data_IF_820509191871
#
_entry.id   IF_820509191871
#
_cell.length_a   1.000
_cell.length_b   1.000
_cell.length_c   1.000
_cell.angle_alpha   90.00
_cell.angle_beta   90.00
_cell.angle_gamma   90.00
#
_symmetry.space_group_name_H-M   'P 1'
#
loop_
_entity.id
_entity.type
_entity.pdbx_description
1 polymer ?
#
# COMPACT_ATOMS: atom_id res chain seq x y z
N UNK A 1 -2.84 -10.52 0.79
CA UNK A 1 -1.80 -9.59 0.19
C UNK A 1 -0.50 -9.99 0.68
N UNK A 2 1.09 -9.94 0.08
CA UNK A 2 2.06 -9.73 0.22
C UNK A 2 3.14 -9.03 0.01
N UNK A 3 3.33 -8.05 1.04
CA UNK A 3 4.36 -7.37 0.90
C UNK A 3 6.07 -7.42 0.93
N UNK A 4 6.70 -7.00 -0.09
CA UNK A 4 8.10 -7.89 -0.02
C UNK A 4 9.06 -6.45 -0.38
N UNK A 5 9.54 -6.76 1.03
CA UNK A 5 11.38 -5.56 0.87
C UNK A 5 12.18 -6.24 0.37
N UNK A 6 13.18 -5.96 -0.77
CA UNK A 6 14.31 -6.28 -0.91
C UNK A 6 15.51 -4.95 -1.27
N UNK A 7 16.60 -5.52 -0.85
CA UNK A 7 17.30 -4.64 -1.66
C UNK A 7 17.85 -5.39 -2.78
N UNK A 8 18.07 -4.16 -4.01
CA UNK A 8 18.02 -4.90 -5.72
C UNK A 8 19.47 -4.66 -5.97
N UNK A 9 20.09 -3.45 -5.73
CA UNK A 9 21.26 -3.13 -5.72
C UNK A 9 21.99 -2.10 -4.76
N UNK A 10 23.07 -1.60 -4.23
CA UNK A 10 23.85 -1.03 -3.65
C UNK A 10 22.66 0.66 -3.55
N UNK A 11 22.18 0.83 -2.42
CA UNK A 11 21.39 1.84 -2.39
C UNK A 11 20.11 2.03 -3.19
N UNK A 12 19.15 0.87 -3.49
CA UNK A 12 18.15 0.56 -3.98
C UNK A 12 17.71 -0.56 -3.26
N UNK A 13 16.32 -0.05 -2.76
CA UNK A 13 15.16 -0.62 -2.27
C UNK A 13 13.85 -1.00 -3.19
N UNK A 14 13.47 -2.37 -3.15
CA UNK A 14 12.46 -2.52 -3.94
C UNK A 14 11.55 -3.19 -3.27
N UNK A 15 10.15 -2.47 -3.16
CA UNK A 15 8.69 -2.73 -2.54
C UNK A 15 8.01 -3.42 -3.45
N UNK A 16 7.71 -4.81 -3.58
CA UNK A 16 6.92 -5.24 -4.12
C UNK A 16 5.35 -6.21 -3.56
N UNK A 17 4.81 -5.41 -4.31
CA UNK A 17 3.20 -5.70 -3.84
C UNK A 17 2.50 -6.45 -4.87
N UNK A 18 2.43 -7.91 -4.39
CA UNK A 18 2.03 -8.58 -5.53
C UNK A 18 2.67 -8.40 -7.19
N UNK A 19 1.72 -8.20 -8.18
CA UNK A 19 2.33 -7.93 -9.34
C UNK A 19 2.90 -6.34 -9.55
N UNK A 20 2.88 -5.67 -8.59
CA UNK A 20 3.61 -3.93 -8.87
C UNK A 20 4.76 -3.98 -7.73
N UNK A 21 5.81 -3.70 -8.52
CA UNK A 21 7.28 -3.11 -8.17
C UNK A 21 7.36 -1.86 -7.85
N UNK A 22 8.27 -1.66 -6.87
CA UNK A 22 8.95 0.17 -6.30
C UNK A 22 9.66 0.08 -5.71
N UNK A 23 10.57 0.88 -6.76
CA UNK A 23 12.34 1.32 -6.44
C UNK A 23 12.34 2.64 -5.80
N UNK A 24 13.13 2.51 -4.45
CA UNK A 24 13.63 3.56 -3.64
C UNK A 24 15.36 3.24 -3.49
N UNK A 25 15.39 4.77 -3.43
CA UNK A 25 16.93 5.21 -2.96
C UNK A 25 17.18 4.96 -1.64
N UNK A 26 16.49 4.78 -0.68
CA UNK A 26 17.05 4.49 0.51
C UNK A 26 16.22 3.76 1.58
N UNK A 27 16.97 2.74 2.13
CA UNK A 27 15.50 1.80 3.15
C UNK A 27 14.57 2.47 3.96
N UNK A 28 14.87 3.44 4.32
CA UNK A 28 13.71 4.40 4.99
C UNK A 28 12.72 4.81 4.24
N UNK A 29 12.54 4.83 2.91
CA UNK A 29 11.98 5.43 2.21
C UNK A 29 11.08 4.31 1.92
N UNK A 30 11.70 3.04 1.41
CA UNK A 30 10.88 1.71 0.93
C UNK A 30 10.19 1.37 2.63
N UNK A 31 10.53 1.49 3.91
CA UNK A 31 10.21 1.24 4.78
C UNK A 31 8.74 1.62 5.31
N UNK A 32 8.79 3.11 4.98
CA UNK A 32 7.88 4.43 5.07
C UNK A 32 6.79 3.88 4.22
N UNK A 33 7.22 3.80 3.12
CA UNK A 33 5.93 3.36 2.03
C UNK A 33 5.51 2.09 2.38
N UNK A 34 5.84 0.94 2.62
CA UNK A 34 5.60 -0.17 3.12
C UNK A 34 4.30 -0.06 4.23
N UNK A 35 4.56 0.81 5.36
CA UNK A 35 3.85 1.10 6.77
C UNK A 35 2.42 1.76 6.39
N UNK A 36 2.60 2.74 5.28
CA UNK A 36 1.75 3.54 4.58
C UNK A 36 0.74 2.80 4.12
N UNK A 37 1.53 1.48 3.39
CA UNK A 37 0.64 0.40 2.21
C UNK A 37 -0.03 -0.03 3.07
N UNK A 38 0.27 -1.01 4.32
CA UNK A 38 0.24 -1.63 5.29
C UNK A 38 -1.15 -0.94 6.08
N UNK A 39 -0.92 0.10 6.73
CA UNK A 39 -1.95 1.00 7.12
C UNK A 39 -3.56 0.82 6.12
N UNK A 40 -2.60 1.45 4.81
CA UNK A 40 -4.42 1.70 3.54
C UNK A 40 -4.64 -0.10 3.85
N UNK A 41 -4.08 -1.55 3.76
CA UNK A 41 -5.01 -2.40 3.46
C UNK A 41 -5.63 -2.75 4.63
N UNK A 42 -5.15 -2.77 6.20
CA UNK A 42 -5.18 -2.29 7.41
C UNK A 42 -6.71 -1.71 7.81
N UNK A 43 -7.00 -0.71 6.88
CA UNK A 43 -7.52 0.44 7.21
C UNK A 43 -9.12 -0.26 7.13
N UNK A 44 -10.15 0.47 7.78
CA UNK A 44 -11.23 0.38 7.99
C UNK A 44 -12.17 0.82 6.81
N UNK A 45 -11.95 0.29 5.44
CA UNK A 45 -12.74 0.69 4.45
C UNK A 45 -13.90 0.70 4.72
N UNK A 46 -14.69 1.76 5.33
CA UNK A 46 -15.95 1.81 5.29
C UNK A 46 -16.89 1.68 3.55
N UNK A 47 -17.41 0.30 3.57
CA UNK A 47 -17.78 0.10 2.11
C UNK A 47 -19.42 1.82 2.72
N UNK A 48 -19.29 2.90 1.88
CA UNK A 48 -20.69 3.44 1.71
C UNK A 48 -22.04 2.34 1.45
N UNK A 49 -22.80 2.50 2.87
CA UNK A 49 -23.88 1.83 2.80
C UNK A 49 -24.84 1.92 1.82
N UNK A 50 -25.38 1.40 0.45
CA UNK A 50 -25.54 1.92 -0.46
C UNK A 50 -27.61 2.01 0.07
N UNK A 51 -28.08 2.10 0.54
CA UNK A 51 -29.43 2.05 1.25
C UNK A 51 -29.32 3.77 1.37
N UNK A 52 -28.33 4.31 1.44
CA UNK A 52 -28.50 6.11 1.41
C UNK A 52 -28.77 6.50 0.73
N UNK A 53 -28.12 6.29 -0.63
CA UNK A 53 -28.07 6.69 -2.03
C UNK A 53 -29.65 6.67 -2.99
N UNK A 54 -30.49 6.14 -2.15
CA UNK A 54 -31.82 5.32 -2.60
C UNK A 54 -33.58 6.52 -1.82
N UNK A 55 -32.79 7.90 -1.29
CA UNK A 55 -34.08 8.26 -0.46
C UNK A 55 -33.74 9.60 -1.13
N UNK A 56 -33.23 9.75 -2.38
CA UNK A 56 -33.75 11.21 -3.16
C UNK A 56 -34.83 10.71 -4.14
N UNK A 57 -35.88 10.59 -3.99
CA UNK A 57 -36.86 10.45 -5.25
C UNK A 57 -37.85 11.04 -4.68
#
# INVERSE_FOLDING_TARGET
MKILIKEVAKSQWQVRLDQHAVTFRSEAEALAFTRTLEARLCAPHQIPDRSQQRAAG
#
